data_IF_263017724059
#
_entry.id   IF_263017724059
#
_cell.length_a   1.000
_cell.length_b   1.000
_cell.length_c   1.000
_cell.angle_alpha   90.00
_cell.angle_beta   90.00
_cell.angle_gamma   90.00
#
_symmetry.space_group_name_H-M   'P 1'
#
loop_
_entity.id
_entity.type
_entity.pdbx_description
1 polymer ?
#
# COMPACT_ATOMS: atom_id res chain seq x y z
N UNK A 1 -36.59 38.50 41.25
CA UNK A 1 -35.83 36.96 40.31
C UNK A 1 -35.75 37.12 39.17
N UNK A 2 -35.96 37.77 38.18
CA UNK A 2 -35.15 37.44 36.94
C UNK A 2 -33.63 37.38 36.32
N UNK A 3 -32.80 38.03 38.25
CA UNK A 3 -31.25 38.44 37.21
C UNK A 3 -30.84 37.82 37.68
N UNK A 4 -30.92 36.93 38.93
CA UNK A 4 -30.07 35.43 39.02
C UNK A 4 -30.49 34.56 38.05
N UNK A 5 -31.40 33.84 36.84
CA UNK A 5 -31.18 33.26 36.14
C UNK A 5 -30.75 33.56 34.90
N UNK A 6 -30.25 34.83 34.49
CA UNK A 6 -29.47 35.64 33.42
C UNK A 6 -27.81 35.22 34.18
N UNK A 7 -27.72 35.05 35.44
CA UNK A 7 -26.18 34.73 35.82
C UNK A 7 -25.72 33.36 35.52
N UNK A 8 -26.96 32.43 35.62
CA UNK A 8 -26.32 31.41 36.21
C UNK A 8 -26.51 30.68 34.49
N UNK A 9 -26.94 30.85 33.43
CA UNK A 9 -27.43 30.60 31.96
C UNK A 9 -26.02 31.13 31.28
N UNK A 10 -25.39 32.56 31.33
CA UNK A 10 -23.83 32.90 31.06
C UNK A 10 -22.70 31.93 31.83
N UNK A 11 -23.09 31.63 33.13
CA UNK A 11 -21.93 30.02 33.55
C UNK A 11 -21.91 29.43 32.88
N UNK A 12 -23.24 28.66 32.68
CA UNK A 12 -23.41 27.43 31.96
C UNK A 12 -22.81 27.51 30.57
N UNK A 13 -23.03 28.41 29.50
CA UNK A 13 -22.58 28.74 28.51
C UNK A 13 -21.28 29.09 28.25
N UNK A 14 -20.68 29.68 29.42
CA UNK A 14 -19.60 29.57 29.41
C UNK A 14 -18.46 28.56 29.75
N UNK A 15 -18.93 28.18 30.89
CA UNK A 15 -18.75 25.55 30.61
C UNK A 15 -18.67 24.95 29.77
N UNK A 16 -20.01 25.57 29.20
CA UNK A 16 -19.67 24.47 27.59
C UNK A 16 -19.01 25.32 26.97
N UNK A 17 -18.55 25.95 26.68
CA UNK A 17 -17.76 26.83 25.86
C UNK A 17 -16.23 26.49 26.18
N UNK A 18 -15.90 26.47 27.39
CA UNK A 18 -14.95 26.06 27.59
C UNK A 18 -14.56 24.50 27.70
N UNK A 19 -15.53 23.91 27.99
CA UNK A 19 -15.37 22.39 27.29
C UNK A 19 -15.21 22.01 26.02
N UNK A 20 -15.86 22.57 24.93
CA UNK A 20 -15.91 22.42 23.73
C UNK A 20 -14.65 23.20 23.66
N UNK A 21 -14.21 24.37 23.94
CA UNK A 21 -12.27 24.26 23.20
C UNK A 21 -11.57 23.80 24.05
N UNK A 22 -11.59 23.16 25.51
CA UNK A 22 -10.32 22.10 25.76
C UNK A 22 -11.10 20.42 24.98
N UNK A 23 -12.43 20.25 24.17
CA UNK A 23 -12.33 19.03 23.77
C UNK A 23 -12.03 19.33 22.21
N UNK A 24 -11.50 20.72 21.57
CA UNK A 24 -10.89 21.19 20.80
C UNK A 24 -9.48 21.32 20.57
N UNK A 25 -9.10 21.37 21.74
CA UNK A 25 -7.39 21.35 21.92
C UNK A 25 -7.32 20.25 22.68
N UNK A 26 -7.75 18.95 22.30
CA UNK A 26 -6.98 17.67 22.27
C UNK A 26 -6.59 17.60 21.07
N UNK A 27 -5.11 17.32 20.76
CA UNK A 27 -4.68 16.79 19.88
C UNK A 27 -5.20 15.56 18.86
N UNK A 28 -5.85 15.79 17.39
CA UNK A 28 -7.00 15.18 16.98
C UNK A 28 -6.80 13.35 16.87
N UNK A 29 -5.14 13.40 16.78
CA UNK A 29 -5.34 12.09 17.14
C UNK A 29 -5.46 11.38 18.53
N UNK A 30 -5.70 12.27 19.29
CA UNK A 30 -6.90 11.34 20.21
C UNK A 30 -8.11 10.78 20.44
N UNK A 31 -8.96 10.84 18.97
CA UNK A 31 -9.68 10.89 18.74
C UNK A 31 -9.86 9.32 17.55
N UNK A 32 -8.66 9.04 17.11
CA UNK A 32 -8.20 7.61 15.77
C UNK A 32 -8.45 6.66 16.69
N UNK A 33 -8.61 5.86 17.74
CA UNK A 33 -8.15 5.02 18.82
C UNK A 33 -8.94 4.82 19.68
N UNK A 34 -10.03 3.99 19.31
CA UNK A 34 -11.04 3.42 20.53
C UNK A 34 -10.04 2.09 20.93
N UNK A 35 -10.69 1.95 22.31
CA UNK A 35 -9.58 1.12 23.24
C UNK A 35 -10.10 -0.21 23.29
N UNK A 36 -10.80 -0.57 22.34
CA UNK A 36 -11.54 -1.68 22.70
C UNK A 36 -11.47 -2.81 21.87
N UNK A 37 -10.36 -2.65 20.91
CA UNK A 37 -10.84 -3.87 19.34
C UNK A 37 -8.96 -3.62 19.10
N UNK A 38 -8.19 -4.81 19.46
CA UNK A 38 -7.26 -4.91 19.21
C UNK A 38 -6.14 -5.74 19.89
N UNK A 39 -4.93 -6.07 20.04
CA UNK A 39 -3.81 -6.85 20.67
C UNK A 39 -3.66 -5.86 21.21
N UNK A 40 -3.14 -5.89 22.45
CA UNK A 40 -2.73 -4.95 23.51
C UNK A 40 -0.86 -5.07 23.88
N UNK A 41 -0.33 -4.24 23.60
CA UNK A 41 0.94 -3.91 23.61
C UNK A 41 1.23 -2.83 24.57
N UNK A 42 3.08 -3.13 25.26
CA UNK A 42 3.75 -2.07 25.93
C UNK A 42 4.78 -1.48 25.06
N UNK A 43 4.64 -0.25 24.60
CA UNK A 43 5.57 0.37 24.69
C UNK A 43 6.77 0.87 25.11
N UNK A 44 8.42 0.40 23.97
CA UNK A 44 9.54 1.10 25.26
C UNK A 44 10.53 1.54 24.38
N UNK A 45 11.46 2.15 24.45
CA UNK A 45 13.11 2.29 23.37
C UNK A 45 13.57 1.31 23.49
N UNK A 46 14.18 0.84 22.07
CA UNK A 46 15.40 0.33 22.19
C UNK A 46 16.74 0.78 21.70
N UNK A 47 17.72 0.16 21.65
CA UNK A 47 19.03 0.40 21.27
C UNK A 47 18.70 2.22 19.99
N UNK A 48 20.35 2.17 20.26
CA UNK A 48 20.23 3.66 19.18
C UNK A 48 20.43 2.99 17.84
N UNK A 49 19.67 3.61 16.91
CA UNK A 49 20.42 2.89 15.72
C UNK A 49 21.99 3.22 15.40
N UNK A 50 23.07 2.21 15.33
CA UNK A 50 24.13 2.43 14.72
C UNK A 50 24.58 1.89 13.46
N UNK A 51 24.82 2.78 12.98
CA UNK A 51 25.57 2.21 11.29
C UNK A 51 26.79 0.95 11.67
N UNK A 52 26.50 0.52 10.56
CA UNK A 52 28.07 -0.26 10.06
C UNK A 52 29.43 0.34 9.70
N UNK A 53 29.48 2.03 9.90
CA UNK A 53 30.69 2.42 10.45
C UNK A 53 30.79 3.02 11.94
N UNK A 54 29.79 2.56 12.50
CA UNK A 54 29.93 2.30 13.84
C UNK A 54 29.15 3.90 14.61
N UNK A 55 28.86 4.58 13.57
CA UNK A 55 28.55 6.16 14.09
C UNK A 55 26.84 6.30 14.37
N UNK A 56 26.01 6.80 15.35
CA UNK A 56 24.19 6.61 15.05
C UNK A 56 24.07 7.87 14.21
N UNK A 57 22.63 7.56 14.09
CA UNK A 57 22.19 8.34 12.97
C UNK A 57 21.32 9.58 13.95
N UNK A 58 21.38 10.22 13.33
CA UNK A 58 20.99 11.76 13.83
C UNK A 58 20.18 12.36 13.00
N UNK A 59 19.65 13.32 13.77
CA UNK A 59 18.33 14.34 13.03
C UNK A 59 18.85 15.42 12.28
N UNK A 60 18.42 16.02 11.43
CA UNK A 60 18.98 17.77 11.04
C UNK A 60 18.84 18.44 12.76
N UNK A 61 19.80 19.43 12.93
CA UNK A 61 19.61 20.41 14.02
C UNK A 61 18.38 20.81 13.96
N UNK A 62 17.71 21.22 12.79
CA UNK A 62 15.96 21.84 12.66
C UNK A 62 15.53 20.71 11.81
N UNK A 63 14.33 20.18 11.43
CA UNK A 63 13.66 19.91 10.47
C UNK A 63 12.20 20.15 10.52
N UNK A 64 11.15 20.14 9.59
CA UNK A 64 9.67 20.59 9.97
C UNK A 64 8.84 18.81 9.24
N UNK A 65 8.50 19.11 10.00
CA UNK A 65 6.70 17.55 9.24
C UNK A 65 5.36 18.53 9.66
N UNK A 66 5.03 17.76 8.92
CA UNK A 66 3.64 17.60 8.49
C UNK A 66 2.60 17.06 9.23
N UNK A 67 1.09 17.26 10.42
CA UNK A 67 0.22 16.91 11.34
C UNK A 67 -0.91 17.07 10.20
N UNK A 68 -1.27 15.79 10.52
CA UNK A 68 -2.90 15.10 10.19
C UNK A 68 -3.85 15.83 10.72
N UNK A 69 -4.73 16.72 10.59
CA UNK A 69 -6.11 16.71 11.21
C UNK A 69 -7.22 15.63 11.19
N UNK A 70 -8.37 16.06 12.19
CA UNK A 70 -8.95 14.47 12.25
C UNK A 70 -10.06 14.41 10.15
N UNK A 71 -9.65 15.41 9.61
CA UNK A 71 -10.25 15.64 8.02
C UNK A 71 -9.32 15.63 6.80
N UNK A 72 -8.15 15.50 7.37
CA UNK A 72 -6.72 14.88 6.64
C UNK A 72 -6.39 16.32 6.18
N UNK A 73 -6.64 17.66 6.58
CA UNK A 73 -5.92 18.69 6.32
C UNK A 73 -4.20 18.92 7.09
N UNK A 74 -3.34 19.23 6.71
CA UNK A 74 -2.44 19.58 6.99
C UNK A 74 -1.63 20.77 7.93
N UNK A 75 -1.01 20.79 8.94
CA UNK A 75 -0.06 21.63 9.60
C UNK A 75 1.13 21.73 9.38
N UNK A 76 2.26 22.49 8.80
CA UNK A 76 3.55 22.50 9.00
C UNK A 76 4.20 22.41 10.55
N UNK A 77 4.88 22.06 11.56
CA UNK A 77 5.62 22.48 12.32
C UNK A 77 7.43 22.11 12.36
N UNK A 78 7.55 22.57 13.07
CA UNK A 78 9.35 22.64 13.09
C UNK A 78 9.69 22.57 14.25
N UNK A 79 10.61 21.54 14.94
CA UNK A 79 11.28 21.28 15.84
C UNK A 79 12.90 21.16 16.03
N UNK A 80 13.54 21.75 16.83
CA UNK A 80 14.70 21.32 16.74
C UNK A 80 15.74 20.26 17.29
N UNK A 81 16.04 18.90 16.78
CA UNK A 81 16.45 17.63 17.02
C UNK A 81 17.96 18.04 16.33
N UNK A 82 18.66 17.05 17.08
CA UNK A 82 20.19 16.67 17.32
C UNK A 82 20.54 15.09 17.36
N UNK A 83 19.45 14.93 17.96
CA UNK A 83 19.42 13.46 18.63
C UNK A 83 19.70 12.80 18.10
N UNK A 84 20.76 11.55 18.64
CA UNK A 84 20.33 9.89 17.95
C UNK A 84 19.47 9.35 17.83
N UNK A 85 19.17 8.96 16.43
CA UNK A 85 17.97 8.01 16.61
C UNK A 85 17.93 6.94 16.72
N UNK A 86 16.62 6.25 18.20
CA UNK A 86 16.19 5.18 18.59
C UNK A 86 15.31 3.79 18.03
N UNK A 87 15.49 2.98 18.15
CA UNK A 87 14.31 1.88 18.28
C UNK A 87 13.19 1.92 18.43
N UNK A 88 12.28 1.83 17.83
CA UNK A 88 10.48 1.71 18.77
C UNK A 88 10.33 0.10 18.98
N UNK A 89 9.89 0.18 20.21
CA UNK A 89 9.55 -1.48 20.34
C UNK A 89 8.41 -1.41 20.98
N UNK A 90 7.49 -2.39 20.39
CA UNK A 90 6.09 -3.29 21.46
C UNK A 90 6.48 -4.06 21.95
N UNK A 91 5.88 -4.77 23.15
CA UNK A 91 6.25 -5.89 23.92
C UNK A 91 4.42 -6.40 23.75
N UNK A 92 4.42 -7.61 23.67
CA UNK A 92 2.89 -8.45 23.79
C UNK A 92 3.56 -9.63 24.14
N UNK A 93 2.34 -10.73 24.51
CA UNK A 93 2.77 -12.07 25.17
C UNK A 93 3.68 -12.38 23.94
N UNK A 94 3.71 -12.05 22.65
CA UNK A 94 4.60 -13.09 21.80
C UNK A 94 5.86 -12.93 21.75
N UNK A 95 6.59 -12.13 22.61
CA UNK A 95 7.68 -11.14 22.44
C UNK A 95 7.54 -9.41 22.55
N UNK A 96 9.05 -8.86 21.97
CA UNK A 96 9.08 -7.41 21.51
C UNK A 96 9.65 -7.53 20.49
N UNK A 97 9.11 -6.08 19.28
CA UNK A 97 9.11 -6.45 18.37
C UNK A 97 9.33 -4.59 17.86
N UNK A 98 10.26 -4.50 17.34
CA UNK A 98 10.49 -3.88 16.23
C UNK A 98 9.39 -2.89 15.80
N UNK A 99 9.27 -1.69 15.91
CA UNK A 99 8.36 -1.07 15.03
C UNK A 99 8.87 0.13 14.00
N UNK A 100 7.78 0.69 13.34
CA UNK A 100 8.41 1.63 12.81
C UNK A 100 7.46 3.24 12.87
N UNK A 101 7.81 4.19 13.18
CA UNK A 101 7.11 5.83 13.29
C UNK A 101 6.10 5.64 11.83
N UNK A 102 5.05 5.90 11.73
CA UNK A 102 4.13 6.61 10.60
C UNK A 102 3.50 7.81 11.10
N UNK A 103 4.20 8.20 12.24
CA UNK A 103 3.46 9.86 12.14
C UNK A 103 4.42 10.67 12.70
N UNK A 104 5.70 11.10 12.10
CA UNK A 104 6.35 11.85 12.48
C UNK A 104 6.24 13.70 13.10
N UNK A 105 6.96 13.77 14.20
CA UNK A 105 6.69 15.00 15.07
C UNK A 105 5.63 14.96 16.36
N UNK A 106 4.98 13.28 16.72
CA UNK A 106 4.40 13.14 17.68
C UNK A 106 5.24 12.60 18.38
N UNK A 107 4.97 12.60 20.01
CA UNK A 107 5.93 11.72 20.82
C UNK A 107 5.80 10.63 21.14
N UNK A 108 6.70 9.84 20.78
CA UNK A 108 6.47 8.14 21.65
C UNK A 108 7.23 8.81 22.90
N UNK A 109 5.98 8.08 23.96
CA UNK A 109 6.40 7.58 25.67
C UNK A 109 6.66 6.48 25.65
N UNK A 110 7.46 5.48 26.74
CA UNK A 110 7.57 4.54 27.08
C UNK A 110 6.18 4.32 28.00
N UNK A 111 5.80 2.62 28.25
CA UNK A 111 5.48 2.27 28.86
C UNK A 111 3.80 2.31 29.12
N UNK A 112 3.37 3.03 27.63
CA UNK A 112 2.21 2.84 27.29
C UNK A 112 1.32 1.78 26.82
N UNK A 113 0.50 1.78 26.94
CA UNK A 113 -0.50 0.80 26.54
C UNK A 113 -1.00 1.31 24.87
N UNK A 114 -0.28 0.64 24.03
CA UNK A 114 -0.67 0.31 22.42
C UNK A 114 -1.98 -0.74 22.27
N UNK A 115 -2.81 -0.03 21.30
CA UNK A 115 -3.74 -1.36 20.52
C UNK A 115 -3.34 -1.37 19.12
N UNK A 116 -3.48 -2.64 18.40
CA UNK A 116 -3.00 -2.92 17.43
C UNK A 116 -4.50 -3.30 16.22
N UNK A 117 -4.57 -2.35 15.16
CA UNK A 117 -5.10 -3.13 13.85
C UNK A 117 -4.69 -3.36 12.86
N UNK A 118 -5.32 -4.19 12.25
CA UNK A 118 -4.75 -4.26 10.62
C UNK A 118 -4.60 -2.82 10.06
N UNK A 119 -3.84 -2.83 9.32
CA UNK A 119 -3.61 -1.56 8.81
C UNK A 119 -4.93 -0.59 7.69
N UNK A 120 -5.82 -1.96 7.03
CA UNK A 120 -6.60 -1.70 6.50
C UNK A 120 -7.27 -1.26 6.95
N UNK A 121 -7.52 -1.32 7.82
CA UNK A 121 -8.84 -0.93 9.55
C UNK A 121 -8.64 0.46 10.03
N UNK A 122 -7.33 0.70 10.12
CA UNK A 122 -6.93 2.25 10.90
C UNK A 122 -7.33 3.40 10.39
N UNK A 123 -8.22 4.07 11.46
CA UNK A 123 -8.74 5.33 10.62
C UNK A 123 -7.50 6.29 10.50
N UNK A 124 -6.27 6.18 11.42
CA UNK A 124 -4.78 7.09 10.87
C UNK A 124 -4.93 6.83 9.82
N UNK A 125 -4.36 5.53 9.11
CA UNK A 125 -3.53 5.02 7.99
C UNK A 125 -4.42 5.23 7.04
N UNK A 126 -5.75 5.32 6.73
CA UNK A 126 -6.95 5.62 5.94
C UNK A 126 -6.70 7.16 5.76
N UNK A 127 -6.63 7.99 6.28
CA UNK A 127 -6.44 9.26 6.18
C UNK A 127 -5.08 10.12 5.42
N UNK A 128 -4.36 9.21 5.48
CA UNK A 128 -2.87 9.57 5.01
C UNK A 128 -3.46 9.74 3.09
N UNK A 129 -2.99 10.53 2.39
CA UNK A 129 -3.15 9.89 1.02
C UNK A 129 -2.55 8.92 0.37
N UNK A 130 -3.38 8.59 -0.30
CA UNK A 130 -3.37 7.25 -1.29
C UNK A 130 -1.70 6.88 -1.76
N UNK A 131 -0.83 7.96 -2.11
CA UNK A 131 0.52 7.56 -2.53
C UNK A 131 1.13 7.14 -0.90
N UNK A 132 0.64 7.82 -0.14
CA UNK A 132 1.46 7.63 1.47
C UNK A 132 1.32 6.08 1.75
N UNK A 133 0.18 6.40 1.64
CA UNK A 133 -0.67 4.21 1.95
C UNK A 133 0.29 3.61 0.78
N UNK A 134 0.11 3.85 0.00
CA UNK A 134 1.03 2.96 -0.91
C UNK A 134 2.24 2.53 -0.82
N UNK A 135 3.14 4.20 -0.82
CA UNK A 135 4.52 4.23 -0.16
C UNK A 135 4.87 3.08 0.98
N UNK A 136 4.11 3.70 1.69
CA UNK A 136 4.57 3.14 3.49
C UNK A 136 4.47 1.13 3.26
N UNK A 137 3.10 1.18 2.66
CA UNK A 137 3.26 -0.42 2.73
C UNK A 137 4.43 -1.14 1.86
N UNK A 138 4.34 -0.45 0.65
CA UNK A 138 5.66 -1.17 -0.10
C UNK A 138 7.43 -1.02 0.72
N UNK A 139 7.69 0.31 1.42
CA UNK A 139 8.39 0.31 2.48
C UNK A 139 8.91 -0.79 3.24
N UNK A 140 7.28 -1.15 3.66
CA UNK A 140 7.59 -2.13 5.08
C UNK A 140 7.83 -3.48 4.50
N UNK A 141 7.24 -3.85 2.83
CA UNK A 141 7.32 -4.97 2.24
C UNK A 141 8.85 -5.17 1.97
N UNK A 142 9.76 -4.18 1.36
CA UNK A 142 11.22 -4.19 1.34
C UNK A 142 11.94 -4.06 2.25
N UNK A 143 11.42 -3.77 3.28
CA UNK A 143 12.26 -3.13 4.39
C UNK A 143 12.73 -4.44 5.07
N UNK A 144 13.60 -3.83 6.41
CA UNK A 144 13.92 -4.64 7.25
C UNK A 144 12.60 -5.09 8.54
N UNK A 145 12.61 -6.37 8.46
CA UNK A 145 12.20 -7.30 10.01
C UNK A 145 12.75 -8.30 10.89
N UNK A 146 12.27 -8.20 11.69
CA UNK A 146 13.31 -9.40 12.29
C UNK A 146 13.29 -10.28 12.25
N UNK A 147 14.79 -11.04 12.64
CA UNK A 147 14.89 -11.71 11.77
C UNK A 147 16.01 -11.56 10.45
N UNK A 148 15.93 -10.87 9.43
CA UNK A 148 16.28 -10.58 8.03
C UNK A 148 17.69 -9.99 8.46
N UNK A 149 18.55 -10.16 7.55
CA UNK A 149 20.03 -9.73 7.72
C UNK A 149 19.76 -8.87 6.17
N UNK A 150 21.13 -7.65 6.42
CA UNK A 150 20.86 -6.77 5.62
C UNK A 150 20.96 -7.42 4.50
N UNK A 151 20.03 -7.29 2.66
CA UNK A 151 20.36 -7.40 1.58
C UNK A 151 21.68 -7.13 1.26
N UNK A 152 22.91 -5.97 1.55
CA UNK A 152 23.50 -5.15 1.05
C UNK A 152 24.69 -5.31 1.66
N UNK A 153 26.35 -5.62 0.88
CA UNK A 153 26.99 -6.05 1.74
C UNK A 153 27.56 -4.90 1.91
N UNK A 154 28.54 -4.76 3.24
CA UNK A 154 29.15 -3.60 4.05
C UNK A 154 27.79 -3.02 4.42
N UNK A 155 26.74 -3.73 4.81
CA UNK A 155 25.93 -2.69 6.03
C UNK A 155 25.38 -4.15 6.98
N UNK A 156 24.86 -3.16 8.05
CA UNK A 156 24.33 -4.41 8.88
C UNK A 156 22.83 -4.02 9.33
N UNK A 157 21.74 -4.39 10.23
CA UNK A 157 20.23 -4.46 10.47
C UNK A 157 19.91 -3.03 10.54
N UNK A 158 20.84 -2.26 11.45
CA UNK A 158 20.07 -0.75 12.12
C UNK A 158 20.67 -0.24 10.84
N UNK A 159 21.22 -0.48 9.43
CA UNK A 159 21.47 0.39 8.51
C UNK A 159 20.15 0.57 7.73
N UNK A 160 19.86 -1.29 7.80
CA UNK A 160 18.77 -1.30 7.34
C UNK A 160 17.37 -0.93 7.11
N UNK A 161 17.21 -1.20 8.84
CA UNK A 161 16.06 -0.24 9.62
C UNK A 161 15.68 0.56 9.51
N UNK A 162 16.71 1.45 9.71
CA UNK A 162 16.83 3.01 9.45
C UNK A 162 16.59 3.66 7.58
N UNK A 163 17.09 2.89 6.79
CA UNK A 163 16.75 3.58 6.18
C UNK A 163 15.27 3.07 5.36
N UNK A 164 14.46 1.77 6.22
CA UNK A 164 13.52 1.55 6.16
C UNK A 164 12.50 2.58 6.72
N UNK A 165 13.07 3.34 7.69
CA UNK A 165 11.55 4.13 8.73
C UNK A 165 11.90 5.84 7.83
N UNK A 166 13.39 5.97 6.84
CA UNK A 166 13.39 7.06 6.44
C UNK A 166 12.37 7.11 5.27
N UNK A 167 12.09 6.31 4.55
CA UNK A 167 11.35 6.01 3.79
C UNK A 167 9.64 5.95 3.64
N UNK A 168 9.45 5.37 4.79
CA UNK A 168 8.50 6.08 5.80
C UNK A 168 7.84 6.93 5.66
N UNK A 169 8.76 8.16 6.66
CA UNK A 169 8.50 9.38 6.86
C UNK A 169 8.58 10.09 5.47
N UNK A 170 9.51 10.07 4.34
CA UNK A 170 9.24 10.67 3.51
C UNK A 170 7.93 10.28 2.90
N UNK A 171 6.95 9.32 2.51
CA UNK A 171 5.77 9.18 2.07
C UNK A 171 4.66 9.58 3.04
N UNK A 172 5.01 9.66 4.15
CA UNK A 172 3.80 10.02 5.11
C UNK A 172 3.83 11.76 5.27
N UNK A 173 5.45 12.02 5.49
CA UNK A 173 5.10 13.47 5.06
C UNK A 173 5.18 14.07 3.56
N UNK A 174 4.99 13.32 2.44
CA UNK A 174 4.42 13.49 1.12
C UNK A 174 5.71 14.39 0.10
N UNK A 175 7.05 13.80 1.12
CA UNK A 175 8.22 14.24 0.26
C UNK A 175 8.45 13.25 -0.97
N UNK A 176 7.79 11.88 -1.00
CA UNK A 176 7.70 10.85 -2.15
C UNK A 176 6.20 10.31 -2.50
N UNK A 177 6.19 10.19 -3.73
CA UNK A 177 5.06 9.99 -4.27
C UNK A 177 4.93 8.78 -5.20
N UNK A 178 6.31 8.38 -5.99
CA UNK A 178 7.20 7.59 -5.92
C UNK A 178 8.18 6.97 -5.37
N UNK A 179 8.61 5.39 -5.90
CA UNK A 179 10.24 5.45 -5.85
C UNK A 179 11.21 6.43 -6.17
N UNK A 180 11.13 6.84 -7.10
CA UNK A 180 11.94 7.79 -8.19
C UNK A 180 11.27 9.16 -7.91
N UNK A 181 10.79 9.46 -7.40
CA UNK A 181 10.28 10.92 -6.62
C UNK A 181 10.62 11.40 -5.41
N UNK A 182 11.84 11.79 -5.16
CA UNK A 182 11.95 12.64 -4.04
C UNK A 182 11.65 14.17 -4.41
N UNK A 183 11.03 14.78 -3.43
CA UNK A 183 10.75 16.57 -3.90
C UNK A 183 10.32 16.70 -2.63
N UNK A 184 10.59 18.59 -2.44
CA UNK A 184 10.74 19.30 -1.14
C UNK A 184 8.53 19.73 -1.62
N UNK A 185 8.32 18.80 -0.28
CA UNK A 185 6.70 19.27 -0.18
C UNK A 185 6.31 20.28 1.24
N UNK A 186 4.89 21.15 0.85
CA UNK A 186 4.40 21.73 2.55
C UNK A 186 5.74 22.32 3.00
N UNK A 187 6.54 22.97 2.15
CA UNK A 187 7.60 23.57 3.47
C UNK A 187 8.63 22.99 3.84
N UNK A 188 8.27 21.48 3.60
CA UNK A 188 9.48 20.41 4.07
C UNK A 188 10.83 20.38 3.04
N UNK A 189 11.81 20.50 3.33
CA UNK A 189 13.10 20.19 2.45
C UNK A 189 13.27 18.53 2.02
N UNK A 190 13.15 18.22 0.84
CA UNK A 190 13.20 16.96 0.37
C UNK A 190 14.34 16.29 1.27
N UNK A 191 15.62 16.77 1.51
CA UNK A 191 16.32 16.29 2.42
C UNK A 191 16.49 15.96 3.89
N UNK A 192 15.24 16.17 4.46
CA UNK A 192 14.69 16.66 5.71
C UNK A 192 15.02 15.39 6.61
N UNK A 193 14.68 13.80 6.14
CA UNK A 193 14.49 12.71 6.44
C UNK A 193 16.13 11.78 5.90
N UNK A 194 16.09 12.32 4.72
CA UNK A 194 17.43 11.63 3.61
C UNK A 194 18.91 12.11 4.44
N UNK A 195 18.71 13.32 5.35
CA UNK A 195 20.14 13.95 5.80
C UNK A 195 21.11 12.97 6.47
N UNK A 196 20.64 12.55 6.82
CA UNK A 196 21.21 11.46 8.20
C UNK A 196 21.75 10.09 7.73
N UNK A 197 21.85 10.04 6.05
CA UNK A 197 21.75 8.43 5.05
C UNK A 197 22.54 8.96 4.49
N UNK A 198 22.58 10.36 3.68
CA UNK A 198 23.40 10.80 3.23
C UNK A 198 25.32 10.62 2.92
N UNK A 199 26.05 9.84 2.24
CA UNK A 199 27.60 9.25 2.13
C UNK A 199 27.74 8.02 3.20
N UNK A 200 26.89 7.75 3.54
CA UNK A 200 26.66 6.86 5.02
C UNK A 200 26.19 5.15 4.86
N UNK A 201 26.77 3.79 5.13
CA UNK A 201 26.12 2.83 4.53
C UNK A 201 24.71 2.72 4.59
N UNK A 202 23.75 2.73 5.35
CA UNK A 202 22.55 2.98 5.18
C UNK A 202 21.91 3.49 4.13
N UNK A 203 22.54 4.25 3.26
CA UNK A 203 22.19 4.91 1.63
C UNK A 203 22.08 3.85 0.54
N UNK A 204 23.25 2.83 0.40
CA UNK A 204 23.01 1.64 -0.10
C UNK A 204 21.57 1.08 -0.01
N UNK A 205 21.16 0.51 1.85
CA UNK A 205 20.19 -0.11 2.24
C UNK A 205 18.73 0.73 1.73
N UNK A 206 18.77 2.19 1.61
CA UNK A 206 17.95 3.37 0.93
C UNK A 206 17.77 2.68 -0.66
N UNK A 207 18.45 3.23 -1.28
CA UNK A 207 18.47 2.75 -2.50
C UNK A 207 18.31 1.86 -2.84
N UNK A 208 18.56 0.78 -1.91
CA UNK A 208 18.43 -0.59 -2.64
C UNK A 208 16.63 -0.80 -2.73
N UNK A 209 16.37 -0.89 -1.40
CA UNK A 209 14.67 -0.68 -1.15
C UNK A 209 13.73 0.07 -2.00
N UNK A 210 14.61 1.38 -2.38
CA UNK A 210 13.79 1.91 -3.54
C UNK A 210 13.58 1.15 -4.99
N UNK A 211 14.68 0.58 -5.14
CA UNK A 211 14.59 -0.17 -6.12
C UNK A 211 14.05 -1.17 -6.63
N UNK A 212 14.07 -1.56 -4.73
CA UNK A 212 12.92 -2.93 -5.56
C UNK A 212 11.15 -2.47 -5.26
N UNK A 213 11.27 -1.69 -4.58
CA UNK A 213 9.97 -0.76 -4.93
C UNK A 213 9.47 -0.38 -6.25
N UNK A 214 10.30 0.04 -7.13
CA UNK A 214 10.26 0.63 -8.20
C UNK A 214 10.06 -0.30 -8.97
N UNK A 215 10.80 -1.81 -9.15
CA UNK A 215 10.72 -2.76 -9.92
C UNK A 215 9.32 -3.43 -9.68
N UNK A 216 8.77 -3.63 -8.25
CA UNK A 216 7.70 -4.10 -7.77
C UNK A 216 6.53 -3.08 -8.41
N UNK A 217 6.41 -2.36 -8.15
CA UNK A 217 5.72 -1.09 -8.86
C UNK A 217 5.18 -0.84 -10.19
N UNK A 218 6.02 -1.53 -11.20
CA UNK A 218 5.93 -1.99 -12.42
C UNK A 218 5.17 -3.04 -12.72
N UNK A 219 4.02 -2.57 -13.48
CA UNK A 219 2.80 -4.12 -13.96
C UNK A 219 2.84 -4.37 -15.27
N UNK A 220 2.46 -5.56 -15.43
CA UNK A 220 2.14 -5.71 -16.86
C UNK A 220 2.02 -5.11 -17.76
N UNK A 221 2.24 -4.88 -18.94
CA UNK A 221 1.81 -3.53 -20.03
C UNK A 221 0.26 -3.99 -20.27
N UNK A 222 -0.31 -4.67 -20.07
CA UNK A 222 -1.66 -5.00 -20.47
C UNK A 222 -2.14 -4.89 -19.67
N UNK A 223 -2.25 -4.87 -18.39
CA UNK A 223 -3.23 -4.41 -17.07
C UNK A 223 -2.96 -2.88 -16.56
N UNK A 224 -4.15 -2.82 -16.16
CA UNK A 224 -4.07 -1.85 -15.53
C UNK A 224 -4.49 -1.60 -14.14
N UNK A 225 -4.27 -0.42 -13.00
CA UNK A 225 -4.08 -0.50 -11.73
C UNK A 225 -5.80 -0.04 -11.19
N UNK A 226 -6.32 0.24 -11.81
CA UNK A 226 -7.87 0.58 -11.60
C UNK A 226 -8.59 -0.37 -12.30
N UNK A 227 -9.56 -0.59 -11.63
CA UNK A 227 -10.28 -1.97 -12.19
C UNK A 227 -11.39 -1.28 -13.20
N UNK A 228 -11.68 -0.04 -13.24
CA UNK A 228 -12.42 0.59 -14.26
C UNK A 228 -11.98 1.08 -15.52
N UNK A 229 -10.50 0.65 -15.21
CA UNK A 229 -9.87 1.50 -16.29
C UNK A 229 -9.15 0.22 -17.23
N UNK A 230 -9.47 -0.99 -16.65
CA UNK A 230 -9.07 -2.13 -17.31
C UNK A 230 -9.47 -2.52 -18.75
N UNK A 231 -8.96 -2.80 -19.82
CA UNK A 231 -8.96 -2.89 -20.72
C UNK A 231 -9.67 -4.56 -21.29
N UNK A 232 -10.56 -5.01 -21.82
CA UNK A 232 -10.98 -6.19 -22.47
C UNK A 232 -10.12 -6.61 -23.80
N UNK A 233 -9.99 -7.76 -23.40
CA UNK A 233 -8.86 -8.61 -24.34
C UNK A 233 -9.94 -9.93 -24.79
N UNK A 234 -9.96 -10.00 -26.13
CA UNK A 234 -11.15 -10.87 -26.48
C UNK A 234 -10.07 -12.62 -27.24
N UNK A 235 -10.71 -13.64 -26.44
CA UNK A 235 -10.18 -14.50 -26.73
C UNK A 235 -10.72 -14.95 -28.06
N UNK A 236 -10.32 -15.33 -29.09
CA UNK A 236 -10.69 -15.81 -30.48
C UNK A 236 -10.85 -17.36 -30.67
N UNK A 237 -12.01 -17.54 -31.55
CA UNK A 237 -11.93 -18.68 -31.66
C UNK A 237 -11.18 -19.69 -32.37
N UNK A 238 -10.88 -21.17 -32.17
CA UNK A 238 -9.85 -21.65 -33.07
C UNK A 238 -10.80 -22.85 -33.11
N UNK A 239 -11.35 -23.22 -34.71
CA UNK A 239 -12.00 -24.06 -34.86
C UNK A 239 -11.42 -25.73 -35.11
N UNK A 240 -10.06 -25.64 -35.21
CA UNK A 240 -9.19 -26.61 -35.14
C UNK A 240 -8.88 -27.87 -33.53
N UNK A 241 -9.12 -26.37 -32.69
CA UNK A 241 -8.81 -26.86 -31.45
C UNK A 241 -9.93 -26.67 -30.86
N UNK A 242 -10.89 -26.47 -31.31
CA UNK A 242 -12.50 -26.20 -30.72
C UNK A 242 -12.21 -25.56 -29.37
N UNK A 243 -11.93 -24.50 -29.54
CA UNK A 243 -11.41 -23.47 -27.96
C UNK A 243 -11.06 -22.20 -28.89
N UNK A 244 -11.65 -20.90 -27.20
CA UNK A 244 -10.89 -19.83 -27.75
C UNK A 244 -9.96 -19.63 -26.76
N UNK A 245 -8.69 -18.63 -27.65
CA UNK A 245 -7.39 -18.70 -26.99
C UNK A 245 -7.11 -17.13 -27.60
N UNK A 246 -6.28 -16.86 -26.21
CA UNK A 246 -4.94 -15.56 -26.72
C UNK A 246 -4.26 -15.55 -26.01
N UNK A 247 -3.00 -14.28 -26.54
CA UNK A 247 -1.90 -14.70 -25.99
C UNK A 247 -1.47 -13.11 -25.85
N UNK A 248 -1.14 -12.67 -24.87
CA UNK A 248 -0.88 -11.22 -24.79
C UNK A 248 0.45 -11.49 -24.24
N UNK A 249 1.45 -10.72 -24.36
CA UNK A 249 2.54 -9.87 -24.22
C UNK A 249 2.84 -9.00 -23.85
N UNK A 250 3.64 -9.11 -22.31
CA UNK A 250 4.26 -8.21 -21.58
C UNK A 250 5.58 -7.80 -22.04
N UNK A 251 5.53 -6.59 -22.46
CA UNK A 251 6.54 -5.38 -22.43
C UNK A 251 7.44 -4.79 -21.59
N UNK A 252 6.84 -4.94 -20.58
CA UNK A 252 7.22 -4.46 -19.38
C UNK A 252 8.28 -5.49 -18.77
N UNK A 253 8.06 -6.77 -18.79
CA UNK A 253 9.26 -8.00 -18.21
C UNK A 253 8.51 -8.22 -17.15
N UNK A 254 7.18 -8.03 -16.63
CA UNK A 254 7.37 -8.23 -15.12
C UNK A 254 6.65 -9.62 -14.63
N UNK A 255 6.20 -10.35 -15.67
CA UNK A 255 6.04 -11.79 -15.41
C UNK A 255 6.76 -12.85 -14.42
N UNK A 256 7.68 -12.36 -14.60
CA UNK A 256 8.88 -13.54 -13.80
C UNK A 256 7.99 -14.31 -12.71
N UNK A 257 7.47 -13.59 -11.48
CA UNK A 257 6.94 -13.56 -10.29
C UNK A 257 5.58 -13.46 -10.72
N UNK A 258 4.85 -13.77 -11.29
CA UNK A 258 3.44 -13.76 -10.92
C UNK A 258 2.50 -14.92 -11.55
N UNK A 259 1.74 -15.33 -10.57
CA UNK A 259 0.63 -16.57 -11.10
C UNK A 259 -0.57 -15.98 -11.18
N UNK A 260 -0.96 -16.06 -12.37
CA UNK A 260 -2.40 -15.84 -12.55
C UNK A 260 -3.27 -16.72 -12.66
N UNK A 261 -5.15 -16.69 -12.32
CA UNK A 261 -5.89 -17.49 -12.47
C UNK A 261 -6.88 -16.39 -12.49
N UNK A 262 -7.67 -17.19 -13.79
CA UNK A 262 -8.94 -16.71 -14.02
C UNK A 262 -10.12 -17.62 -14.07
N UNK A 263 -11.37 -18.19 -13.38
CA UNK A 263 -12.27 -19.04 -13.41
C UNK A 263 -13.11 -19.25 -14.64
N UNK A 264 -12.67 -20.61 -15.44
CA UNK A 264 -13.16 -21.54 -16.15
C UNK A 264 -12.42 -21.27 -17.25
N UNK A 265 -11.20 -20.85 -17.37
CA UNK A 265 -10.03 -20.17 -18.00
C UNK A 265 -8.28 -21.05 -17.84
N UNK A 266 -8.04 -22.04 -18.81
CA UNK A 266 -6.72 -22.37 -19.08
C UNK A 266 -5.90 -21.33 -19.00
N UNK A 267 -4.79 -21.19 -17.77
CA UNK A 267 -3.73 -20.04 -18.60
C UNK A 267 -2.50 -20.84 -18.43
N UNK A 268 -1.69 -20.45 -19.19
CA UNK A 268 -0.12 -20.68 -19.20
C UNK A 268 0.59 -19.84 -19.69
N UNK A 269 2.00 -20.18 -19.42
CA UNK A 269 3.12 -18.65 -19.53
C UNK A 269 4.19 -19.38 -20.47
N UNK A 270 4.54 -18.56 -20.95
CA UNK A 270 6.47 -18.84 -21.71
C UNK A 270 6.92 -17.08 -22.05
N UNK A 271 7.99 -17.53 -21.44
CA UNK A 271 8.81 -16.31 -21.13
C UNK A 271 7.88 -15.32 -20.36
N UNK A 272 7.69 -13.92 -21.43
CA UNK A 272 6.86 -13.01 -21.33
C UNK A 272 5.60 -12.78 -21.60
N UNK A 273 4.85 -13.93 -22.24
CA UNK A 273 3.94 -13.59 -22.53
C UNK A 273 2.98 -14.80 -21.71
N UNK A 274 1.28 -13.99 -21.05
CA UNK A 274 0.50 -15.68 -21.07
C UNK A 274 -0.22 -16.20 -22.25
N UNK A 275 -0.90 -16.79 -22.24
CA UNK A 275 -2.05 -17.96 -23.26
C UNK A 275 -2.96 -18.32 -22.62
N UNK A 276 -4.18 -17.42 -22.27
CA UNK A 276 -5.36 -18.02 -22.12
C UNK A 276 -6.18 -18.44 -22.88
N UNK A 277 -6.88 -19.63 -22.85
CA UNK A 277 -7.72 -20.86 -23.37
C UNK A 277 -8.74 -20.93 -22.74
N UNK A 278 -10.12 -21.16 -23.35
CA UNK A 278 -11.93 -21.17 -22.73
C UNK A 278 -11.72 -22.35 -23.55
N UNK A 279 -12.49 -23.31 -23.00
CA UNK A 279 -13.35 -24.05 -23.46
C UNK A 279 -14.49 -23.84 -23.97
N UNK A 280 -15.00 -22.63 -23.54
CA UNK A 280 -16.89 -22.32 -23.64
C UNK A 280 -16.55 -20.88 -23.58
N UNK A 281 -17.39 -20.06 -24.21
CA UNK A 281 -17.66 -18.57 -24.66
C UNK A 281 -18.05 -18.34 -23.29
N UNK A 282 -17.66 -17.13 -23.26
CA UNK A 282 -17.42 -16.08 -21.80
C UNK A 282 -18.94 -15.27 -22.48
N UNK A 283 -19.73 -15.31 -21.41
CA UNK A 283 -21.24 -14.65 -21.68
C UNK A 283 -21.13 -13.16 -20.97
N UNK A 284 -19.98 -12.98 -20.47
CA UNK A 284 -19.47 -11.17 -20.04
C UNK A 284 -18.24 -11.50 -19.83
N UNK A 285 -17.74 -10.46 -20.26
CA UNK A 285 -16.33 -10.41 -19.54
C UNK A 285 -15.75 -10.19 -17.82
N UNK A 286 -15.01 -10.99 -18.01
CA UNK A 286 -14.11 -11.63 -16.75
C UNK A 286 -13.26 -10.41 -16.32
N UNK A 287 -13.40 -10.01 -15.20
CA UNK A 287 -12.09 -8.91 -14.62
C UNK A 287 -11.37 -10.04 -13.92
N UNK A 288 -10.09 -10.12 -14.21
CA UNK A 288 -8.52 -10.55 -13.59
C UNK A 288 -8.18 -9.76 -13.11
N UNK A 289 -8.28 -10.15 -11.81
CA UNK A 289 -7.67 -9.35 -10.59
C UNK A 289 -6.15 -10.32 -9.83
N UNK A 290 -5.14 -9.31 -10.25
CA UNK A 290 -3.42 -10.29 -9.94
C UNK A 290 -2.75 -9.04 -9.00
N UNK A 291 -1.84 -10.07 -8.46
CA UNK A 291 -0.88 -9.52 -7.51
C UNK A 291 0.48 -10.56 -8.03
N UNK A 292 1.82 -9.81 -7.80
CA UNK A 292 2.88 -10.10 -8.12
C UNK A 292 2.89 -10.98 -7.02
N UNK A 293 3.40 -12.78 -7.24
CA UNK A 293 4.25 -13.48 -5.87
C UNK A 293 5.21 -12.98 -5.67
N UNK A 294 4.89 -12.19 -3.82
CA UNK A 294 6.38 -12.29 -3.00
C UNK A 294 5.85 -12.75 -1.89
N UNK A 295 6.94 -13.42 -1.12
CA UNK A 295 7.46 -14.21 -0.54
C UNK A 295 7.74 -12.96 0.83
N UNK A 296 6.38 -12.60 1.43
CA UNK A 296 6.53 -11.42 2.87
C UNK A 296 7.29 -12.57 3.99
N UNK A 297 8.32 -12.67 3.88
CA UNK A 297 9.02 -13.36 5.65
C UNK A 297 8.95 -12.68 6.65
N UNK A 298 7.07 -12.16 6.69
CA UNK A 298 7.13 -11.31 7.75
C UNK A 298 5.48 -11.45 7.81
N UNK A 299 4.67 -11.04 9.23
CA UNK A 299 3.65 -10.95 9.44
C UNK A 299 2.81 -9.92 8.40
N UNK A 300 1.16 -10.09 8.83
CA UNK A 300 0.78 -9.04 8.38
C UNK A 300 0.58 -7.88 8.45
N UNK A 301 0.31 -6.64 7.57
CA UNK A 301 0.63 -5.31 8.24
C UNK A 301 -0.30 -4.82 9.44
N UNK A 302 0.50 -4.11 10.59
CA UNK A 302 -0.59 -3.73 11.80
C UNK A 302 0.08 -2.50 12.41
N UNK A 303 -1.29 -1.61 12.37
CA UNK A 303 -0.64 -0.52 12.77
C UNK A 303 -0.98 -0.53 14.50
N UNK A 304 -0.50 0.14 15.22
CA UNK A 304 0.01 0.52 16.54
C UNK A 304 -0.46 1.89 17.28
N UNK A 305 -1.68 1.92 17.97
CA UNK A 305 -2.06 3.30 18.53
C UNK A 305 -2.44 3.37 19.89
N UNK A 306 -2.20 4.76 20.21
CA UNK A 306 -2.32 5.21 21.39
C UNK A 306 -3.00 6.54 21.47
N UNK A 307 -3.60 6.76 22.37
CA UNK A 307 -4.69 7.92 22.44
C UNK A 307 -3.01 8.97 22.58
N UNK A 308 -3.19 10.23 21.70
CA UNK A 308 -2.51 11.38 22.10
C UNK A 308 -1.02 11.01 21.71
N UNK A 309 -0.65 10.06 21.21
CA UNK A 309 1.03 9.10 20.83
C UNK A 309 1.02 8.90 19.53
N UNK A 310 2.51 9.01 19.32
CA UNK A 310 3.25 8.63 17.81
C UNK A 310 2.13 6.57 17.51
N UNK A 311 1.57 7.07 16.50
CA UNK A 311 0.95 5.88 15.63
C UNK A 311 2.47 5.47 15.07
N UNK A 312 2.45 3.65 15.09
CA UNK A 312 3.95 3.22 15.07
C UNK A 312 2.80 2.04 14.19
N UNK A 313 3.66 1.44 13.20
CA UNK A 313 3.15 0.21 11.75
C UNK A 313 4.40 -0.89 12.20
N UNK A 314 3.94 -2.20 11.78
CA UNK A 314 4.66 -3.39 11.67
C UNK A 314 4.11 -3.71 10.97
N UNK A 315 5.00 -5.61 10.08
CA UNK A 315 4.64 -6.26 9.10
C UNK A 315 4.75 -5.47 7.36
N UNK A 316 4.18 -6.33 7.12
CA UNK A 316 3.81 -6.06 5.72
C UNK A 316 2.36 -6.40 5.06
N UNK A 317 2.32 -5.32 4.24
CA UNK A 317 0.88 -6.38 2.73
C UNK A 317 1.33 -5.38 1.37
N UNK A 318 1.10 -6.31 0.24
CA UNK A 318 1.12 -6.05 -0.89
C UNK A 318 0.33 -5.16 -1.43
N UNK A 319 0.38 -3.80 -1.13
CA UNK A 319 -0.33 -3.02 -2.04
C UNK A 319 -1.18 -3.22 -3.58
N UNK A 320 0.41 -3.52 -4.50
CA UNK A 320 -0.08 -3.64 -6.16
C UNK A 320 -0.75 -4.90 -6.79
N UNK A 321 -2.09 -4.50 -6.77
CA UNK A 321 -3.14 -4.85 -7.73
C UNK A 321 -2.59 -4.46 -9.04
N UNK A 322 -3.17 -5.73 -9.86
CA UNK A 322 -3.64 -5.04 -11.09
C UNK A 322 -4.92 -5.51 -11.83
N UNK A 323 -5.38 -5.27 -13.14
CA UNK A 323 -6.32 -5.71 -13.69
C UNK A 323 -6.54 -5.66 -14.93
N UNK A 324 -6.99 -6.88 -15.46
CA UNK A 324 -7.54 -6.91 -17.03
C UNK A 324 -9.22 -7.44 -17.15
N UNK A 325 -9.43 -8.00 -18.73
CA UNK A 325 -10.79 -8.00 -18.30
C UNK A 325 -10.50 -9.16 -19.76
N UNK A 326 -10.92 -10.07 -19.87
CA UNK A 326 -11.00 -11.35 -20.74
C UNK A 326 -12.48 -11.50 -20.89
N UNK A 327 -12.53 -11.59 -22.39
CA UNK A 327 -14.28 -11.90 -23.02
C UNK A 327 -13.89 -13.14 -24.39
N UNK A 328 -14.79 -13.47 -24.80
CA UNK A 328 -14.68 -14.39 -26.04
C UNK A 328 -15.14 -13.90 -27.48
N UNK A 329 -14.52 -13.71 -28.25
CA UNK A 329 -15.55 -13.75 -30.01
C UNK A 329 -17.18 -14.52 -29.50
N UNK A 330 -18.05 -13.91 -30.04
CA UNK A 330 -19.56 -14.17 -30.15
C UNK A 330 -19.95 -14.69 -31.08
N UNK A 331 -20.08 -15.91 -31.27
CA UNK A 331 -20.59 -16.32 -32.53
C UNK A 331 -21.82 -16.94 -32.45
N UNK A 332 -22.75 -16.78 -33.51
CA UNK A 332 -24.18 -16.99 -33.37
C UNK A 332 -24.31 -18.83 -34.12
N UNK A 333 -25.67 -19.15 -33.67
CA UNK A 333 -25.22 -20.51 -34.00
C UNK A 333 -26.54 -20.06 -35.55
N UNK A 334 -26.82 -20.09 -36.73
CA UNK A 334 -27.30 -20.17 -37.78
C UNK A 334 -27.98 -21.93 -38.41
N UNK A 335 -29.39 -22.06 -37.62
CA UNK A 335 -29.97 -23.20 -38.83
C UNK A 335 -30.48 -22.74 -40.35
N UNK A 336 -29.75 -23.36 -40.75
CA UNK A 336 -30.07 -23.56 -42.42
C UNK A 336 -30.83 -24.49 -42.86
N UNK A 337 -32.63 -24.89 -42.72
CA UNK A 337 -33.51 -25.45 -42.25
C UNK A 337 -33.78 -25.52 -44.48
N UNK A 338 -33.40 -26.60 -45.27
CA UNK A 338 -34.16 -26.63 -46.64
C UNK A 338 -35.31 -27.50 -46.81
N UNK A 339 -36.07 -27.14 -46.87
CA UNK A 339 -37.81 -27.70 -47.35
C UNK A 339 -37.66 -27.59 -48.62
N UNK A 340 -37.94 -28.87 -49.21
CA UNK A 340 -38.18 -29.47 -51.13
C UNK A 340 -39.70 -30.21 -50.84
N UNK A 341 -39.97 -29.49 -51.76
CA UNK A 341 -41.31 -30.76 -52.78
C UNK A 341 -41.55 -31.83 -53.51
N UNK A 342 -39.69 -31.51 -53.70
CA UNK A 342 -39.79 -32.91 -54.56
C UNK A 342 -39.05 -33.89 -53.67
N UNK A 343 -38.45 -33.57 -52.45
CA UNK A 343 -38.07 -34.34 -51.60
C UNK A 343 -36.37 -34.63 -51.74
N UNK A 344 -35.79 -33.97 -52.12
CA UNK A 344 -34.51 -33.89 -52.64
C UNK A 344 -33.24 -33.02 -51.85
N UNK A 345 -33.22 -33.20 -50.51
CA UNK A 345 -32.51 -32.13 -49.87
C UNK A 345 -31.11 -32.66 -49.81
N UNK A 346 -30.59 -33.68 -50.42
CA UNK A 346 -28.66 -34.14 -50.86
C UNK A 346 -27.97 -33.29 -51.85
N UNK A 347 -26.63 -32.67 -51.60
CA UNK A 347 -25.87 -32.32 -52.32
C UNK A 347 -26.05 -31.23 -52.92
N UNK A 348 -26.99 -29.85 -52.35
CA UNK A 348 -27.02 -28.66 -51.84
C UNK A 348 -25.91 -27.85 -51.18
N UNK A 349 -25.54 -26.93 -52.28
CA UNK A 349 -24.46 -26.12 -51.64
C UNK A 349 -24.65 -24.62 -51.83
N UNK A 350 -24.25 -24.14 -49.88
CA UNK A 350 -25.02 -22.77 -49.72
C UNK A 350 -23.65 -22.06 -49.51
N UNK A 351 -24.15 -21.16 -50.24
CA UNK A 351 -23.09 -19.67 -49.74
C UNK A 351 -23.68 -18.75 -48.61
N UNK A 352 -22.61 -19.00 -47.58
CA UNK A 352 -23.01 -18.59 -46.51
C UNK A 352 -22.33 -16.74 -46.39
N UNK A 353 -22.67 -15.98 -46.43
CA UNK A 353 -21.80 -14.26 -46.39
C UNK A 353 -22.26 -13.66 -45.28
N UNK A 354 -21.47 -13.24 -44.48
CA UNK A 354 -21.78 -12.27 -42.98
C UNK A 354 -20.89 -11.27 -43.01
N UNK A 355 -20.99 -10.17 -42.29
CA UNK A 355 -20.24 -9.53 -41.95
C UNK A 355 -19.88 -9.40 -40.37
N UNK A 356 -18.85 -10.26 -40.22
CA UNK A 356 -18.22 -10.45 -39.22
C UNK A 356 -17.01 -9.55 -38.12
#
# INVERSE_FOLDING_TARGET
MKTKFKKNGRRLLAAILCLVMAVMALPMSAFAWTSEEGKRCTSSFGDYYVGSDGEYYRSKATYSFIVYDSKGNITVQSIKAGNAKRKYLMTDNSGTHQVYCVESGIDFNTGNSYVSKNGKNSSYFRKLPTDAQFGVMMALMYGWHEGKSSPVAGTNTDDYAFATQTIIWEYQQQLRTSPSDLHSANGIDADTYRYSLKGRPAEKCYDWILSQMASHYTIPSFAARNQNKADTYTLKYNPDKQNYSLTLTDTNNTLANLSLSASGIKVSRSGNQYTFTSDKMITSPITVSAQKAVNLDCDEMLIWGCVGKQTMVSGASDPVYFYFKLDTETYGTGLIKKTSEDGVVSGIKFNISGNG
#
